data_IF_986123204335
#
_entry.id   IF_986123204335
#
_cell.length_a   1.000
_cell.length_b   1.000
_cell.length_c   1.000
_cell.angle_alpha   90.00
_cell.angle_beta   90.00
_cell.angle_gamma   90.00
#
_symmetry.space_group_name_H-M   'P 1'
#
loop_
_entity.id
_entity.type
_entity.pdbx_description
1 polymer ?
#
# COMPACT_ATOMS: atom_id res chain seq x y z
N UNK A 1 -15.85 -23.02 24.59
CA UNK A 1 -14.98 -22.99 23.40
C UNK A 1 -15.86 -22.07 22.00
N UNK A 2 -15.70 -20.88 21.85
CA UNK A 2 -15.89 -19.88 21.26
C UNK A 2 -15.12 -20.22 19.98
N UNK A 3 -15.97 -20.95 18.95
CA UNK A 3 -14.92 -20.56 17.23
C UNK A 3 -14.95 -19.02 16.87
N UNK A 4 -13.72 -18.80 16.58
CA UNK A 4 -13.28 -17.57 15.86
C UNK A 4 -13.77 -18.10 14.21
N UNK A 5 -14.71 -17.21 14.06
CA UNK A 5 -15.38 -17.47 12.80
C UNK A 5 -13.89 -16.43 11.83
N UNK A 6 -13.27 -17.30 10.90
CA UNK A 6 -12.32 -16.76 9.93
C UNK A 6 -13.23 -15.85 8.80
N UNK A 7 -13.40 -15.13 9.45
CA UNK A 7 -13.95 -13.96 8.45
C UNK A 7 -13.17 -13.65 6.43
N UNK A 8 -14.19 -14.22 6.13
CA UNK A 8 -14.66 -14.41 4.56
C UNK A 8 -13.43 -13.41 4.20
N UNK A 9 -12.27 -13.71 3.42
CA UNK A 9 -11.25 -12.22 2.70
C UNK A 9 -12.43 -11.90 1.65
N UNK A 10 -13.16 -10.88 1.62
CA UNK A 10 -14.09 -10.07 0.72
C UNK A 10 -13.06 -9.73 -0.38
N UNK A 11 -12.76 -10.87 -1.48
CA UNK A 11 -11.96 -10.46 -2.78
C UNK A 11 -12.45 -9.21 -3.09
N UNK A 12 -11.37 -8.10 -3.13
CA UNK A 12 -12.15 -6.68 -3.81
C UNK A 12 -11.36 -6.94 -5.12
N UNK A 13 -12.41 -7.04 -6.09
CA UNK A 13 -11.66 -6.87 -7.82
C UNK A 13 -11.03 -5.66 -8.33
N UNK A 14 -11.83 -4.64 -7.69
CA UNK A 14 -11.01 -3.17 -7.80
C UNK A 14 -10.00 -2.96 -7.66
N UNK A 15 -9.64 -3.34 -6.23
CA UNK A 15 -8.38 -3.33 -5.69
C UNK A 15 -7.18 -4.19 -6.79
N UNK A 16 -7.75 -5.47 -6.70
CA UNK A 16 -6.68 -6.06 -7.48
C UNK A 16 -6.29 -6.07 -8.74
N UNK A 17 -7.25 -5.40 -9.47
CA UNK A 17 -6.66 -4.60 -10.88
C UNK A 17 -6.25 -3.70 -10.62
N UNK A 18 -6.30 -2.40 -9.61
CA UNK A 18 -5.47 -1.36 -9.47
C UNK A 18 -4.13 -1.53 -8.93
N UNK A 19 -4.07 -2.62 -8.29
CA UNK A 19 -2.55 -3.33 -8.11
C UNK A 19 -1.56 -3.39 -9.34
N UNK A 20 -2.42 -4.26 -9.89
CA UNK A 20 -2.13 -4.81 -11.44
C UNK A 20 -1.48 -3.49 -11.94
N UNK A 21 -2.52 -2.56 -12.68
CA UNK A 21 -2.11 -1.86 -13.40
C UNK A 21 -1.04 -0.88 -12.68
N UNK A 22 -0.92 -0.69 -11.38
CA UNK A 22 -0.03 0.40 -11.23
C UNK A 22 1.31 -0.61 -11.26
N UNK A 23 1.57 -1.52 -10.87
CA UNK A 23 2.79 -2.86 -10.94
C UNK A 23 3.19 -2.63 -12.41
N UNK A 24 2.25 -2.90 -13.51
CA UNK A 24 2.58 -2.92 -15.25
C UNK A 24 3.19 -1.31 -15.08
N UNK A 25 2.67 -0.36 -14.44
CA UNK A 25 3.35 1.25 -14.71
C UNK A 25 4.54 1.02 -14.42
N UNK A 26 5.14 0.43 -13.37
CA UNK A 26 6.63 0.37 -12.56
C UNK A 26 6.45 0.45 -10.82
N UNK A 27 5.17 0.26 -10.71
CA UNK A 27 5.10 0.56 -8.89
C UNK A 27 5.36 -0.63 -8.38
N UNK A 28 6.37 -1.50 -8.32
CA UNK A 28 6.64 -2.58 -8.04
C UNK A 28 7.53 -3.03 -7.19
N UNK A 29 7.86 -2.10 -5.92
CA UNK A 29 8.68 -2.06 -4.65
C UNK A 29 6.63 -2.11 -3.68
N UNK A 30 7.22 -2.77 -2.74
CA UNK A 30 6.10 -3.22 -1.83
C UNK A 30 6.73 -2.13 -0.26
N UNK A 31 6.06 -1.14 0.13
CA UNK A 31 5.99 -0.43 1.55
C UNK A 31 4.67 -0.54 2.61
N UNK A 32 5.64 -0.80 3.64
CA UNK A 32 5.11 -0.53 5.13
C UNK A 32 5.16 0.47 5.89
N UNK A 33 3.98 0.97 6.36
CA UNK A 33 3.77 2.29 7.13
C UNK A 33 4.57 1.54 8.48
N UNK A 34 6.00 2.06 9.19
CA UNK A 34 6.54 1.42 10.66
C UNK A 34 5.82 2.23 11.63
N UNK A 35 5.69 3.82 11.29
CA UNK A 35 5.32 4.68 12.07
C UNK A 35 4.79 5.67 11.51
N UNK A 36 4.42 7.13 11.93
CA UNK A 36 4.03 8.02 10.70
C UNK A 36 4.73 8.87 10.25
N UNK A 37 6.06 8.88 10.45
CA UNK A 37 7.14 9.23 10.47
C UNK A 37 8.14 8.32 8.72
N UNK A 38 7.81 7.02 9.00
CA UNK A 38 8.87 6.21 8.60
C UNK A 38 7.99 4.90 7.42
N UNK A 39 8.47 4.63 6.21
CA UNK A 39 8.12 3.76 6.06
C UNK A 39 9.40 2.52 5.73
N UNK A 40 9.32 1.55 5.15
CA UNK A 40 9.92 0.65 5.33
C UNK A 40 9.61 -0.03 3.30
N UNK A 41 10.40 -0.37 2.98
CA UNK A 41 10.26 -0.87 1.64
C UNK A 41 10.95 -2.85 1.94
N UNK A 42 10.29 -3.55 1.42
CA UNK A 42 9.74 -4.92 1.81
C UNK A 42 10.79 -5.83 0.72
N UNK A 43 11.14 -4.90 -0.59
CA UNK A 43 12.48 -5.38 -1.08
C UNK A 43 13.65 -5.80 -1.13
N UNK A 44 13.93 -4.31 -0.44
CA UNK A 44 15.47 -3.96 -0.11
C UNK A 44 15.67 -3.94 1.33
N UNK A 45 15.12 -3.96 2.17
CA UNK A 45 14.87 -3.45 3.81
C UNK A 45 15.38 -1.98 4.08
N UNK A 46 14.92 -1.22 3.10
CA UNK A 46 15.27 -0.05 3.55
C UNK A 46 14.27 0.76 4.28
N UNK A 47 14.79 1.74 4.77
CA UNK A 47 13.47 2.85 5.36
C UNK A 47 13.83 3.95 5.09
N UNK A 48 12.59 4.78 4.86
CA UNK A 48 12.49 5.98 3.83
C UNK A 48 11.41 6.97 5.24
N UNK A 49 11.99 7.68 5.07
CA UNK A 49 11.11 9.20 6.03
C UNK A 49 10.16 8.93 5.21
N UNK A 50 9.08 9.16 5.69
CA UNK A 50 7.73 10.03 5.08
C UNK A 50 7.82 11.35 4.00
N UNK A 51 8.52 12.37 4.54
CA UNK A 51 9.30 13.63 4.49
C UNK A 51 10.33 13.50 2.99
N UNK A 52 10.45 12.42 2.89
CA UNK A 52 11.23 12.48 1.80
C UNK A 52 10.83 11.72 0.56
N UNK A 53 9.33 11.15 0.64
CA UNK A 53 8.28 10.34 -0.15
C UNK A 53 7.24 11.51 -0.69
N UNK A 54 7.47 10.93 -2.08
CA UNK A 54 6.20 11.26 -2.67
C UNK A 54 4.88 10.41 -3.25
N UNK A 55 4.08 10.76 -1.61
CA UNK A 55 2.80 9.61 -1.45
C UNK A 55 1.50 10.76 -2.10
N UNK A 56 0.95 9.48 -2.59
CA UNK A 56 -0.51 10.10 -3.33
C UNK A 56 -1.09 8.94 -2.76
N UNK A 57 -2.60 9.47 -2.72
CA UNK A 57 -3.62 7.83 -2.64
C UNK A 57 -4.43 7.84 -3.81
N UNK A 58 -4.87 6.66 -3.73
CA UNK A 58 -5.45 6.17 -5.54
C UNK A 58 -7.02 6.05 -4.64
N UNK A 59 -7.52 6.73 -5.09
CA UNK A 59 -8.86 6.80 -4.96
C UNK A 59 -10.13 5.33 -5.95
N UNK A 60 -10.02 4.13 -4.48
CA UNK A 60 -10.49 3.65 -4.88
C UNK A 60 -12.14 3.38 -4.59
N UNK A 61 -12.97 2.54 -5.13
CA UNK A 61 -14.30 2.57 -4.93
C UNK A 61 -14.76 2.60 -3.16
N UNK A 62 -16.41 3.38 -3.08
CA UNK A 62 -16.63 3.78 -1.38
C UNK A 62 -16.59 2.56 -0.68
N UNK A 63 -16.26 1.65 -1.29
CA UNK A 63 -16.34 -0.01 -0.55
C UNK A 63 -15.27 -0.51 0.18
N UNK A 64 -14.07 0.07 -0.79
CA UNK A 64 -12.85 -0.49 -0.34
C UNK A 64 -12.89 -0.06 1.50
N UNK A 65 -12.50 -1.30 2.29
CA UNK A 65 -12.04 -0.82 3.60
C UNK A 65 -10.41 -0.52 4.06
N UNK A 66 -9.54 -0.48 2.46
CA UNK A 66 -8.16 -0.61 2.35
C UNK A 66 -7.72 0.95 1.60
N UNK A 67 -7.21 1.71 1.96
CA UNK A 67 -6.16 2.69 1.43
C UNK A 67 -5.08 2.25 0.38
N UNK A 68 -5.72 2.66 -0.80
CA UNK A 68 -4.07 2.08 -1.68
C UNK A 68 -3.02 3.49 -1.85
N UNK A 69 -2.07 3.69 -1.78
CA UNK A 69 -1.41 4.15 -1.83
C UNK A 69 0.15 4.35 -3.03
N UNK A 70 0.48 5.22 -3.60
CA UNK A 70 1.75 5.38 -4.73
C UNK A 70 2.52 5.60 -3.78
N UNK A 71 4.03 5.37 -4.11
CA UNK A 71 4.70 5.91 -3.30
C UNK A 71 6.11 6.06 -4.43
N UNK A 72 6.83 7.59 -4.27
CA UNK A 72 7.70 7.40 -5.19
C UNK A 72 9.45 7.76 -4.31
N UNK A 73 10.74 7.59 -4.37
CA UNK A 73 11.32 8.19 -3.65
C UNK A 73 12.01 8.90 -4.39
N UNK A 74 12.92 9.49 -3.52
CA UNK A 74 14.40 10.60 -4.21
C UNK A 74 15.10 9.77 -4.95
N UNK A 75 15.31 8.29 -4.69
CA UNK A 75 16.12 7.38 -5.59
C UNK A 75 15.43 6.71 -6.45
N UNK A 76 14.33 7.03 -6.93
CA UNK A 76 13.59 6.51 -7.99
C UNK A 76 12.87 5.24 -7.63
N UNK A 77 13.31 4.82 -6.75
CA UNK A 77 11.82 3.59 -6.29
C UNK A 77 10.65 4.23 -6.28
N UNK A 78 9.61 3.32 -6.76
CA UNK A 78 8.21 3.14 -7.16
C UNK A 78 7.22 2.13 -6.82
N UNK A 79 6.74 2.46 -5.95
CA UNK A 79 5.61 1.19 -5.12
C UNK A 79 4.28 1.83 -4.50
N UNK A 80 3.61 0.55 -3.88
CA UNK A 80 2.61 0.46 -3.03
C UNK A 80 2.73 0.44 -1.46
N UNK A 81 1.90 1.05 -1.13
CA UNK A 81 1.60 0.94 0.24
C UNK A 81 -0.02 0.75 0.73
N UNK A 82 -0.39 -0.21 1.15
CA UNK A 82 -2.17 -0.63 1.33
C UNK A 82 -1.49 -0.25 2.82
N UNK A 83 -2.76 0.39 3.10
CA UNK A 83 -2.75 0.97 4.98
C UNK A 83 -4.49 0.63 4.94
N UNK A 84 -4.99 0.45 6.19
CA UNK A 84 -6.55 0.25 6.64
C UNK A 84 -6.91 2.06 7.27
N UNK A 85 -6.05 2.55 7.59
CA UNK A 85 -5.73 3.39 7.66
C UNK A 85 -5.42 4.94 7.30
N UNK A 86 -6.35 5.68 6.70
CA UNK A 86 -5.70 7.15 5.80
C UNK A 86 -4.25 7.78 6.55
N UNK A 87 -3.87 8.21 5.25
CA UNK A 87 -2.24 8.42 5.66
C UNK A 87 -2.05 9.74 6.22
#
# INVERSE_FOLDING_TARGET
MTGKKKGLRIFNPSLTNSIINLQKNGYSYDFHKVDNDYLLCLQNNLRFSAKHLIIKAIELSKKSAKGLHTIETSTGERGLLLTEVDF
#
